data_IF_638397323828
#
_entry.id   IF_638397323828
#
_cell.length_a   1.000
_cell.length_b   1.000
_cell.length_c   1.000
_cell.angle_alpha   90.00
_cell.angle_beta   90.00
_cell.angle_gamma   90.00
#
_symmetry.space_group_name_H-M   'P 1'
#
loop_
_entity.id
_entity.type
_entity.pdbx_description
1 polymer ?
#
# COMPACT_ATOMS: atom_id res chain seq x y z
N UNK A 1 -1.89 -10.64 -34.11
CA UNK A 1 -2.32 -10.16 -32.99
C UNK A 1 -0.61 -9.88 -31.84
N UNK A 2 -0.53 -8.67 -32.14
CA UNK A 2 0.65 -8.38 -31.32
C UNK A 2 0.41 -7.83 -30.02
N UNK A 3 1.12 -8.35 -29.36
CA UNK A 3 0.98 -8.88 -27.20
C UNK A 3 1.33 -7.31 -27.28
N UNK A 4 -0.12 -6.81 -27.08
CA UNK A 4 -0.15 -5.73 -25.98
C UNK A 4 0.30 -6.34 -24.45
N UNK A 5 0.94 -5.08 -23.82
CA UNK A 5 1.65 -5.33 -22.49
C UNK A 5 0.95 -6.12 -21.72
N UNK A 6 1.88 -7.13 -21.42
CA UNK A 6 0.38 -8.58 -20.80
C UNK A 6 0.59 -7.74 -19.09
N UNK A 7 -0.60 -7.59 -18.88
CA UNK A 7 -0.71 -7.41 -17.04
C UNK A 7 0.16 -7.99 -16.34
N UNK A 8 0.29 -9.17 -16.44
CA UNK A 8 2.12 -9.28 -15.61
C UNK A 8 2.88 -8.42 -15.70
N UNK A 9 3.14 -8.34 -16.63
CA UNK A 9 4.48 -7.31 -16.53
C UNK A 9 4.72 -5.81 -15.77
N UNK A 10 3.34 -5.30 -15.65
CA UNK A 10 2.75 -4.50 -15.12
C UNK A 10 2.96 -4.79 -13.63
N UNK A 11 2.63 -5.58 -13.12
CA UNK A 11 2.75 -6.41 -11.65
C UNK A 11 3.91 -6.59 -11.56
N UNK A 12 4.95 -7.23 -11.97
CA UNK A 12 6.45 -7.27 -11.98
C UNK A 12 7.10 -5.99 -11.85
N UNK A 13 6.93 -5.15 -12.98
CA UNK A 13 7.59 -3.47 -12.67
C UNK A 13 7.20 -2.75 -11.53
N UNK A 14 5.75 -2.96 -10.89
CA UNK A 14 5.13 -2.48 -9.61
C UNK A 14 5.79 -3.15 -8.46
N UNK A 15 6.05 -4.29 -8.85
CA UNK A 15 6.48 -4.37 -7.36
C UNK A 15 7.98 -4.11 -6.85
N UNK A 16 8.69 -4.27 -8.53
CA UNK A 16 10.27 -4.31 -8.13
C UNK A 16 10.34 -2.35 -7.50
N UNK A 17 9.46 -2.02 -8.62
CA UNK A 17 9.46 -0.49 -7.96
C UNK A 17 9.43 -0.38 -6.41
N UNK A 18 8.26 -0.91 -6.26
CA UNK A 18 8.21 -0.69 -4.71
C UNK A 18 8.81 -1.22 -3.93
N UNK A 19 9.81 -2.26 -3.90
CA UNK A 19 10.67 -3.10 -3.20
C UNK A 19 12.19 -1.94 -3.29
N UNK A 20 12.47 -1.49 -4.21
CA UNK A 20 13.51 -0.73 -4.49
C UNK A 20 13.23 0.92 -3.80
N UNK A 21 11.74 1.38 -3.44
CA UNK A 21 12.05 2.54 -3.13
C UNK A 21 11.81 2.11 -1.27
N UNK A 22 11.43 0.50 -1.00
CA UNK A 22 11.44 0.15 0.70
C UNK A 22 13.15 0.00 1.12
N UNK A 23 13.89 -0.52 0.16
CA UNK A 23 15.01 -0.27 0.07
C UNK A 23 15.81 0.83 0.46
N UNK A 24 15.16 1.79 -0.45
CA UNK A 24 15.98 3.29 -0.03
C UNK A 24 15.50 3.73 1.26
N UNK A 25 14.30 3.36 1.42
CA UNK A 25 14.07 3.95 2.81
C UNK A 25 14.54 3.05 3.98
N UNK A 26 14.54 2.00 3.97
CA UNK A 26 15.12 0.83 5.28
C UNK A 26 16.55 0.92 5.51
N UNK A 27 17.15 1.02 4.51
CA UNK A 27 19.01 0.99 4.70
C UNK A 27 19.13 2.75 4.79
N UNK A 28 17.99 3.22 5.40
CA UNK A 28 18.56 4.77 5.95
C UNK A 28 19.29 5.55 4.35
N UNK A 29 19.11 5.15 3.15
CA UNK A 29 20.29 6.13 2.36
C UNK A 29 20.37 7.25 2.10
N UNK A 30 18.99 7.91 2.93
CA UNK A 30 19.16 9.57 3.27
C UNK A 30 20.14 9.80 3.67
N UNK A 31 21.08 9.50 4.86
CA UNK A 31 22.36 9.27 5.37
C UNK A 31 23.44 9.56 4.55
N UNK A 32 23.36 8.83 2.94
CA UNK A 32 24.52 8.60 2.38
C UNK A 32 24.31 9.66 1.36
N UNK A 33 23.22 10.03 0.46
CA UNK A 33 23.26 10.62 -0.75
C UNK A 33 21.82 11.09 -0.22
N UNK A 34 21.43 12.73 -0.51
CA UNK A 34 19.78 12.90 -0.94
C UNK A 34 19.92 13.39 -2.11
N UNK A 35 20.65 12.69 -2.91
CA UNK A 35 20.08 12.63 -4.28
C UNK A 35 19.24 11.29 -4.91
N UNK A 36 20.16 10.23 -4.17
CA UNK A 36 19.54 8.91 -4.49
C UNK A 36 18.96 8.38 -3.50
N UNK A 37 18.13 9.00 -2.30
CA UNK A 37 16.91 9.01 -2.40
C UNK A 37 15.85 9.70 -2.50
N UNK A 38 15.76 10.71 -3.13
CA UNK A 38 15.06 11.37 -4.22
C UNK A 38 14.94 10.79 -5.23
N UNK A 39 15.38 9.75 -5.57
CA UNK A 39 15.43 9.03 -7.43
C UNK A 39 13.77 7.82 -6.35
N UNK A 40 15.08 7.57 -5.40
CA UNK A 40 13.85 6.03 -4.93
C UNK A 40 12.58 6.51 -4.30
N UNK A 41 12.43 7.50 -3.75
CA UNK A 41 11.14 8.08 -3.53
C UNK A 41 9.95 8.72 -4.59
N UNK A 42 10.62 8.97 -5.62
CA UNK A 42 10.18 9.61 -6.30
C UNK A 42 9.45 8.08 -7.40
N UNK A 43 10.55 7.30 -7.25
CA UNK A 43 9.90 6.28 -8.63
C UNK A 43 8.87 5.41 -7.24
N UNK A 44 8.71 5.34 -5.80
CA UNK A 44 8.19 4.78 -4.75
C UNK A 44 6.42 5.65 -4.95
N UNK A 45 6.85 6.71 -5.50
CA UNK A 45 5.73 7.62 -5.35
C UNK A 45 4.82 7.73 -7.02
N UNK A 46 5.64 6.92 -8.16
CA UNK A 46 4.65 6.64 -9.42
C UNK A 46 4.53 4.85 -9.00
N UNK A 47 5.04 4.08 -8.16
CA UNK A 47 4.39 3.04 -7.97
C UNK A 47 3.11 2.94 -7.39
N UNK A 48 2.87 4.01 -6.79
CA UNK A 48 1.23 4.76 -6.10
C UNK A 48 -0.08 3.91 -7.07
N UNK A 49 0.20 4.77 -8.34
CA UNK A 49 -0.89 4.89 -9.16
C UNK A 49 -0.84 3.72 -10.13
N UNK A 50 0.33 3.09 -10.24
CA UNK A 50 0.22 1.66 -10.93
C UNK A 50 -0.25 0.39 -10.52
N UNK A 51 -0.18 0.49 -8.93
CA UNK A 51 -1.11 0.00 -7.80
C UNK A 51 -2.13 -0.10 -7.92
N UNK A 52 -2.70 1.30 -7.96
CA UNK A 52 -4.50 0.83 -7.83
C UNK A 52 -4.75 0.96 -9.18
N UNK A 53 -3.99 1.55 -10.07
CA UNK A 53 -4.76 0.78 -11.47
C UNK A 53 -4.95 -1.45 -11.31
N UNK A 54 -3.95 -1.12 -10.98
CA UNK A 54 -3.75 -3.08 -10.88
C UNK A 54 -4.96 -3.44 -9.94
N UNK A 55 -5.23 -2.59 -8.89
CA UNK A 55 -6.36 -3.01 -8.14
C UNK A 55 -8.05 -2.97 -8.68
N UNK A 56 -8.14 -1.70 -9.30
CA UNK A 56 -8.86 -1.64 -9.83
C UNK A 56 -9.15 -2.85 -10.99
N UNK A 57 -8.59 -2.46 -11.74
CA UNK A 57 -8.56 -3.65 -12.88
C UNK A 57 -8.82 -5.43 -12.87
N UNK A 58 -8.25 -5.82 -11.50
CA UNK A 58 -8.39 -6.59 -10.86
C UNK A 58 -9.75 -6.75 -10.16
N UNK A 59 -10.25 -5.84 -9.68
CA UNK A 59 -11.83 -5.72 -9.41
C UNK A 59 -12.66 -5.53 -10.18
N UNK A 60 -12.62 -5.72 -11.84
CA UNK A 60 -13.27 -4.84 -13.11
C UNK A 60 -13.22 -6.32 -13.38
N UNK A 61 -12.10 -7.43 -13.62
CA UNK A 61 -11.90 -8.41 -14.04
C UNK A 61 -12.62 -10.07 -13.41
N UNK A 62 -12.74 -9.66 -11.84
CA UNK A 62 -13.41 -10.28 -10.63
C UNK A 62 -14.52 -10.38 -11.38
N UNK A 63 -15.21 -12.28 -11.06
CA UNK A 63 -16.56 -12.80 -11.36
C UNK A 63 -17.27 -12.59 -10.24
N UNK A 64 -16.56 -12.45 -8.97
CA UNK A 64 -17.21 -12.51 -7.29
C UNK A 64 -16.47 -11.60 -6.87
N UNK A 65 -17.04 -9.94 -6.86
CA UNK A 65 -16.43 -9.28 -6.12
C UNK A 65 -16.58 -8.96 -4.73
N UNK A 66 -17.51 -9.61 -4.25
CA UNK A 66 -17.88 -9.63 -2.75
C UNK A 66 -16.23 -10.48 -2.34
N UNK A 67 -15.88 -11.84 -2.74
CA UNK A 67 -14.82 -12.58 -2.23
C UNK A 67 -13.35 -11.73 -2.37
N UNK A 68 -13.55 -10.94 -3.46
CA UNK A 68 -11.74 -9.89 -3.86
C UNK A 68 -11.74 -9.07 -2.76
N UNK A 69 -12.95 -8.36 -2.24
CA UNK A 69 -12.93 -7.44 -1.20
C UNK A 69 -13.04 -7.83 -0.21
N UNK A 70 -13.28 -9.23 0.34
CA UNK A 70 -12.88 -9.98 1.47
C UNK A 70 -11.66 -10.29 1.93
N UNK A 71 -10.94 -10.91 1.20
CA UNK A 71 -9.77 -11.13 0.73
C UNK A 71 -8.42 -9.82 0.95
N UNK A 72 -8.98 -8.73 0.32
CA UNK A 72 -8.81 -7.46 0.18
C UNK A 72 -8.72 -6.94 2.08
N UNK A 73 -9.79 -6.96 2.67
CA UNK A 73 -9.87 -6.94 4.35
C UNK A 73 -9.74 -7.93 4.84
N UNK A 74 -8.83 -8.80 4.62
CA UNK A 74 -8.37 -9.95 5.84
C UNK A 74 -7.07 -9.67 5.16
N UNK A 75 -6.49 -9.55 4.38
CA UNK A 75 -5.06 -8.75 4.10
C UNK A 75 -4.65 -7.58 5.17
N UNK A 76 -5.31 -6.36 4.71
CA UNK A 76 -5.77 -5.23 5.64
C UNK A 76 -5.61 -5.29 7.11
N UNK A 77 -6.24 -6.48 7.63
CA UNK A 77 -6.40 -6.88 9.07
C UNK A 77 -5.18 -7.64 9.82
N UNK A 78 -4.68 -8.66 8.78
CA UNK A 78 -3.74 -9.11 9.15
C UNK A 78 -2.29 -8.50 9.45
N UNK A 79 -2.12 -7.19 8.39
CA UNK A 79 -0.96 -6.83 8.13
C UNK A 79 -0.99 -5.08 9.23
N UNK A 80 -2.15 -4.97 9.96
CA UNK A 80 -2.15 -4.00 11.23
C UNK A 80 -1.02 -4.55 12.55
N UNK A 81 -1.19 -6.09 12.52
CA UNK A 81 -0.12 -6.69 13.80
C UNK A 81 0.75 -6.46 13.70
N UNK A 82 1.79 -6.20 12.41
CA UNK A 82 3.46 -6.45 12.42
C UNK A 82 3.58 -4.58 12.20
N UNK A 83 2.46 -3.98 11.35
CA UNK A 83 2.54 -2.36 11.88
C UNK A 83 2.32 -1.81 13.07
N UNK A 84 1.51 -2.75 14.47
CA UNK A 84 1.49 -2.40 15.23
C UNK A 84 3.22 -2.39 16.38
N UNK A 85 3.41 -3.59 15.99
CA UNK A 85 4.84 -4.35 16.52
C UNK A 85 6.08 -3.08 16.06
N UNK A 86 6.12 -2.51 14.48
CA UNK A 86 7.23 -1.86 14.25
C UNK A 86 6.98 -0.54 15.08
N UNK A 87 5.94 -0.04 15.02
CA UNK A 87 5.29 1.56 15.46
C UNK A 87 5.29 1.95 17.05
N UNK A 88 4.84 0.46 17.57
CA UNK A 88 3.83 1.24 18.68
C UNK A 88 4.56 -0.68 19.91
N UNK A 89 6.11 -0.93 19.55
CA UNK A 89 6.13 -2.16 20.49
C UNK A 89 6.50 -1.68 21.93
N UNK A 90 6.16 -0.96 22.90
CA UNK A 90 5.93 -0.51 24.13
C UNK A 90 4.72 -0.82 24.84
N UNK A 91 3.64 -0.83 23.80
CA UNK A 91 1.92 -1.05 24.28
C UNK A 91 1.50 -2.21 23.68
N UNK A 92 0.73 -3.13 24.77
CA UNK A 92 0.43 -4.35 24.48
C UNK A 92 -1.09 -4.11 23.30
N UNK A 93 -0.85 -4.71 22.20
CA UNK A 93 -1.77 -4.80 21.07
C UNK A 93 -3.59 -4.93 21.37
N UNK A 94 -4.12 -3.68 21.22
CA UNK A 94 -5.72 -3.78 21.97
C UNK A 94 -6.44 -3.56 20.78
N UNK A 95 -7.82 -4.08 20.54
CA UNK A 95 -8.79 -4.18 19.58
C UNK A 95 -9.04 -2.91 19.94
N UNK A 96 -9.38 -2.32 20.68
CA UNK A 96 -9.76 -0.61 20.89
C UNK A 96 -8.48 0.01 19.64
N UNK A 97 -7.51 0.01 19.92
CA UNK A 97 -6.56 0.75 19.06
C UNK A 97 -6.66 0.60 17.62
N UNK A 98 -6.99 -0.83 16.98
CA UNK A 98 -7.49 -1.19 16.22
C UNK A 98 -8.85 -0.55 15.66
N UNK A 99 -9.67 -0.47 16.41
CA UNK A 99 -11.37 -0.30 16.15
C UNK A 99 -10.84 1.83 16.48
N UNK A 100 -10.34 2.34 17.01
CA UNK A 100 -9.98 3.52 16.87
C UNK A 100 -9.42 4.27 15.91
N UNK A 101 -8.29 3.46 15.23
CA UNK A 101 -7.61 3.53 14.12
C UNK A 101 -8.58 3.51 12.27
N UNK A 102 -9.36 2.21 12.42
CA UNK A 102 -10.44 2.31 11.72
C UNK A 102 -11.47 3.69 12.07
N UNK A 103 -12.24 3.96 12.83
CA UNK A 103 -13.00 5.00 13.26
C UNK A 103 -12.16 6.03 12.58
N UNK A 104 -11.05 6.85 12.97
CA UNK A 104 -10.43 7.71 12.80
C UNK A 104 -10.39 7.78 11.32
N UNK A 105 -9.71 6.86 10.71
CA UNK A 105 -9.83 7.21 9.13
C UNK A 105 -11.33 7.26 8.70
N UNK A 106 -12.38 6.64 8.82
CA UNK A 106 -13.84 7.07 8.65
C UNK A 106 -14.13 8.43 8.66
N UNK A 107 -14.24 8.92 10.58
CA UNK A 107 -13.97 9.97 10.39
C UNK A 107 -13.53 11.03 9.43
N UNK A 108 -11.91 11.04 9.07
CA UNK A 108 -11.64 11.85 8.28
C UNK A 108 -11.91 11.71 6.87
N UNK A 109 -12.38 10.92 6.66
CA UNK A 109 -13.45 10.82 5.33
C UNK A 109 -14.64 11.66 5.52
N UNK A 110 -15.09 11.52 6.06
CA UNK A 110 -16.76 12.17 5.82
C UNK A 110 -16.50 13.42 6.29
N UNK A 111 -15.37 14.06 7.09
CA UNK A 111 -14.75 15.61 7.53
C UNK A 111 -14.67 16.11 6.12
N UNK A 112 -13.71 15.82 5.56
CA UNK A 112 -13.66 15.93 4.12
C UNK A 112 -14.50 16.34 3.10
N UNK A 113 -15.70 15.66 2.96
CA UNK A 113 -16.69 16.23 1.88
C UNK A 113 -17.24 16.83 2.31
N UNK A 114 -16.91 17.73 3.78
CA UNK A 114 -17.95 19.11 3.88
C UNK A 114 -17.23 20.22 3.63
N UNK A 115 -16.32 20.41 2.76
CA UNK A 115 -15.90 21.52 2.02
C UNK A 115 -16.20 21.87 0.56
#
# INVERSE_FOLDING_TARGET
MNKTIDGFKMKVIAILAMLSNHIGSGFSIYEQSSLVFFFTEFIGKLTFPIMAYLLVEGFLYTRNRKHYAIRMMIFWLISIYPFHLLFNGKNPFTLIELVNNFFHFTNRIATNDSL
#
